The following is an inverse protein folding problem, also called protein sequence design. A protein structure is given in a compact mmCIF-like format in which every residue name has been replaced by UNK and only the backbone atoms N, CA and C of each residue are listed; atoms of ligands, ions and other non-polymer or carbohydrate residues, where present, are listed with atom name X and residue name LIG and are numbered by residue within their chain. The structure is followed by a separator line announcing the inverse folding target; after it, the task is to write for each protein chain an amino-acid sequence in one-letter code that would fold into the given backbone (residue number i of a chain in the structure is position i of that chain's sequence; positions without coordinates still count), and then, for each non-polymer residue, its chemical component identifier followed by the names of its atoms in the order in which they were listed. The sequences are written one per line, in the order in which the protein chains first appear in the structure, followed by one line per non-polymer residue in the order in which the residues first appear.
data_IF_982238260366
#
_entry.id   IF_982238260366
#
_cell.length_a   1.000
_cell.length_b   1.000
_cell.length_c   1.000
_cell.angle_alpha   90.00
_cell.angle_beta   90.00
_cell.angle_gamma   90.00
#
_symmetry.space_group_name_H-M   'P 1'
#
loop_
_entity.id
_entity.type
_entity.pdbx_description
1 polymer ?
#
# COMPACT_ATOMS: atom_id res chain seq x y z
N UNK A 1 41.31 5.41 0.55
CA UNK A 1 40.49 4.32 -0.68
C UNK A 1 38.92 4.55 -0.13
N UNK A 2 37.91 5.14 -0.85
CA UNK A 2 36.54 5.23 -0.47
C UNK A 2 35.89 3.99 -0.96
N UNK A 3 35.32 3.28 -0.07
CA UNK A 3 34.59 2.57 0.00
C UNK A 3 33.29 2.33 -0.29
N UNK A 4 32.82 2.03 -2.24
CA UNK A 4 31.28 1.94 -2.48
C UNK A 4 31.17 1.13 -1.45
N UNK A 5 30.00 1.55 -1.18
CA UNK A 5 28.78 0.47 -0.28
C UNK A 5 27.60 0.18 -1.56
N UNK A 6 28.15 -1.18 -1.98
CA UNK A 6 27.02 -1.86 -3.07
C UNK A 6 25.91 -1.70 -2.93
N UNK A 7 24.53 -0.87 -2.94
CA UNK A 7 22.91 -1.27 -3.01
C UNK A 7 22.73 -2.95 -3.08
N UNK A 8 22.74 -3.32 -1.93
CA UNK A 8 22.46 -4.72 -1.92
C UNK A 8 20.71 -4.90 -1.45
N UNK A 9 20.00 -5.13 -3.06
CA UNK A 9 18.72 -5.47 -3.11
C UNK A 9 18.68 -6.40 -2.46
N UNK A 10 17.97 -6.34 -1.53
CA UNK A 10 17.41 -6.80 -0.11
C UNK A 10 15.70 -7.42 -1.03
N UNK A 11 16.24 -8.72 -1.64
CA UNK A 11 14.70 -9.19 -2.07
C UNK A 11 13.55 -9.72 -0.76
N UNK A 12 12.95 -8.68 -0.78
CA UNK A 12 11.40 -8.74 0.40
C UNK A 12 11.08 -9.93 0.38
N UNK A 13 11.13 -10.80 1.06
CA UNK A 13 10.82 -12.36 1.18
C UNK A 13 9.53 -11.59 0.67
N UNK A 14 7.97 -12.38 0.16
CA UNK A 14 7.05 -12.16 0.28
C UNK A 14 6.49 -12.08 1.37
N UNK A 15 5.77 -10.91 1.61
CA UNK A 15 5.47 -10.35 3.07
C UNK A 15 3.75 -11.05 2.95
N UNK A 16 3.63 -12.13 4.22
CA UNK A 16 2.69 -13.02 3.99
C UNK A 16 1.05 -11.97 4.66
N UNK A 17 0.47 -12.34 3.26
CA UNK A 17 -0.24 -10.99 3.07
C UNK A 17 -1.71 -10.57 4.32
N UNK A 18 -1.63 -11.47 5.18
CA UNK A 18 -1.97 -11.44 6.35
C UNK A 18 -3.03 -11.93 6.62
N UNK A 19 -3.78 -11.85 7.90
CA UNK A 19 -5.41 -11.88 7.74
C UNK A 19 -6.08 -11.28 8.45
N UNK A 20 -7.43 -10.75 7.69
CA UNK A 20 -8.09 -9.72 8.25
C UNK A 20 -9.07 -10.16 9.36
N UNK A 21 -9.02 -10.03 10.32
CA UNK A 21 -9.59 -10.26 11.81
C UNK A 21 -10.71 -8.71 12.21
N UNK A 22 -11.82 -9.21 12.76
CA UNK A 22 -12.67 -8.00 13.22
C UNK A 22 -12.02 -7.90 14.68
N UNK A 23 -11.94 -7.02 15.31
CA UNK A 23 -11.33 -6.64 16.75
C UNK A 23 -12.86 -7.07 17.64
N UNK A 24 -12.93 -7.73 18.94
CA UNK A 24 -14.17 -7.88 19.71
C UNK A 24 -13.75 -6.87 20.98
N UNK A 25 -12.45 -6.45 21.52
CA UNK A 25 -12.17 -5.34 22.42
C UNK A 25 -11.34 -4.21 21.90
N UNK A 26 -10.88 -3.47 22.65
CA UNK A 26 -9.77 -2.38 22.06
C UNK A 26 -8.32 -3.12 22.13
N UNK A 27 -7.44 -2.99 21.14
CA UNK A 27 -6.12 -3.63 21.32
C UNK A 27 -5.09 -2.42 20.59
N UNK A 28 -3.77 -2.71 21.20
CA UNK A 28 -3.21 -1.65 20.54
C UNK A 28 -2.81 -0.56 19.59
N UNK A 29 -4.29 0.63 20.12
CA UNK A 29 -4.69 1.81 20.18
C UNK A 29 -5.90 0.99 18.09
N UNK A 30 -6.12 0.25 17.95
CA UNK A 30 -7.31 -0.28 17.80
C UNK A 30 -8.53 -0.37 18.08
N UNK A 31 -9.83 -0.27 17.87
CA UNK A 31 -10.90 -0.44 18.46
C UNK A 31 -11.75 -1.50 18.33
N UNK A 32 -12.80 -1.64 19.53
CA UNK A 32 -13.90 -2.61 19.23
C UNK A 32 -14.36 -2.53 17.85
N UNK A 33 -14.83 -3.67 17.30
CA UNK A 33 -15.49 -3.67 16.26
C UNK A 33 -14.92 -3.12 14.33
N UNK A 34 -13.38 -3.04 14.81
CA UNK A 34 -12.34 -2.50 13.89
C UNK A 34 -11.89 -3.68 13.13
N UNK A 35 -11.82 -3.70 11.60
CA UNK A 35 -11.43 -4.50 10.80
C UNK A 35 -9.95 -4.33 10.86
N UNK A 36 -8.59 -5.32 11.14
CA UNK A 36 -7.30 -5.02 10.81
C UNK A 36 -6.61 -6.06 10.06
N UNK A 37 -5.82 -6.21 9.68
CA UNK A 37 -5.16 -7.38 9.09
C UNK A 37 -4.10 -7.23 9.87
N UNK A 38 -3.65 -8.67 10.02
CA UNK A 38 -2.86 -8.90 10.89
C UNK A 38 -1.51 -10.26 10.30
N UNK A 39 -0.23 -10.33 10.51
CA UNK A 39 0.01 -11.71 10.22
C UNK A 39 -0.79 -12.43 10.92
N UNK A 40 -0.42 -14.02 10.36
CA UNK A 40 -1.21 -15.55 10.48
C UNK A 40 -0.61 -15.57 12.00
N UNK A 41 0.27 -15.21 12.94
CA UNK A 41 0.72 -15.70 14.22
C UNK A 41 -0.16 -14.96 14.87
N UNK A 42 -0.30 -13.56 14.73
CA UNK A 42 -1.09 -12.18 15.64
C UNK A 42 -2.45 -12.64 15.37
N UNK A 43 -3.03 -13.02 14.09
CA UNK A 43 -4.53 -13.34 13.97
C UNK A 43 -5.15 -14.70 14.87
N UNK A 44 -3.89 -15.71 14.67
CA UNK A 44 -4.25 -17.04 15.92
C UNK A 44 -4.24 -16.31 17.03
N UNK A 45 -3.41 -15.70 17.76
CA UNK A 45 -3.44 -15.56 19.27
C UNK A 45 -4.45 -14.58 19.54
N UNK A 46 -5.06 -13.82 18.75
CA UNK A 46 -6.32 -12.85 18.75
C UNK A 46 -7.50 -13.52 18.69
N UNK A 47 -7.98 -14.65 17.78
CA UNK A 47 -8.88 -15.60 18.10
C UNK A 47 -8.44 -16.17 19.02
N UNK A 48 -7.77 -16.84 19.26
CA UNK A 48 -7.87 -18.38 21.01
C UNK A 48 -7.53 -17.00 21.94
N UNK A 49 -7.55 -16.00 22.09
CA UNK A 49 -7.88 -15.35 23.24
C UNK A 49 -9.22 -14.76 22.91
N UNK A 50 -10.22 -14.72 22.11
CA UNK A 50 -11.31 -14.10 21.93
C UNK A 50 -11.52 -12.53 21.85
N UNK A 51 -10.66 -12.31 21.00
CA UNK A 51 -10.52 -10.79 21.01
C UNK A 51 -10.57 -10.27 19.79
N UNK A 52 -10.29 -11.38 18.67
CA UNK A 52 -10.81 -11.32 17.25
C UNK A 52 -11.53 -12.30 16.63
N UNK A 53 -12.30 -11.96 16.00
CA UNK A 53 -13.43 -12.96 14.98
C UNK A 53 -12.81 -12.89 13.60
N UNK A 54 -12.92 -14.23 12.60
CA UNK A 54 -12.56 -13.99 11.42
C UNK A 54 -13.95 -12.94 10.81
N UNK A 55 -12.89 -12.33 9.94
CA UNK A 55 -13.62 -11.31 9.06
C UNK A 55 -14.48 -11.91 8.19
N UNK A 56 -15.75 -11.56 8.21
CA UNK A 56 -16.36 -12.11 7.12
C UNK A 56 -17.26 -11.05 6.85
N UNK A 57 -16.89 -10.32 5.89
CA UNK A 57 -17.41 -9.09 5.22
C UNK A 57 -18.85 -9.11 5.18
N UNK A 58 -20.06 -8.11 5.25
CA UNK A 58 -21.16 -7.84 4.62
C UNK A 58 -21.68 -7.99 3.34
N UNK A 59 -22.27 -7.63 2.67
CA UNK A 59 -22.70 -7.14 1.12
C UNK A 59 -21.86 -5.43 1.05
N UNK A 60 -22.33 -4.80 1.71
CA UNK A 60 -21.68 -3.27 1.69
C UNK A 60 -20.19 -2.94 2.02
N UNK A 61 -20.12 -3.91 3.40
CA UNK A 61 -18.44 -3.51 3.85
C UNK A 61 -17.75 -3.81 2.21
N UNK A 62 -18.16 -5.02 1.80
CA UNK A 62 -17.27 -5.52 0.46
C UNK A 62 -17.48 -4.46 -0.73
N UNK A 63 -18.08 -3.79 -0.71
CA UNK A 63 -18.58 -2.64 -1.93
C UNK A 63 -17.59 -1.54 -1.48
N UNK A 64 -17.81 -1.16 -0.05
CA UNK A 64 -16.71 -0.58 0.29
C UNK A 64 -15.40 -0.78 0.06
N UNK A 65 -15.09 -1.97 0.74
CA UNK A 65 -13.14 -2.15 0.78
C UNK A 65 -13.07 -2.14 -0.61
N UNK A 66 -13.82 -2.49 -2.18
CA UNK A 66 -13.36 -2.91 -3.51
C UNK A 66 -13.59 -1.63 -4.21
N UNK A 67 -14.48 -0.38 -3.50
CA UNK A 67 -14.09 0.66 -3.83
C UNK A 67 -12.88 1.44 -3.61
N UNK A 68 -12.39 1.31 -2.23
CA UNK A 68 -11.47 2.28 -1.81
C UNK A 68 -10.04 1.42 -2.01
N UNK A 69 -9.88 0.13 -2.42
CA UNK A 69 -8.97 -0.59 -2.96
C UNK A 69 -8.88 0.21 -4.47
N UNK A 70 -9.99 0.25 -5.13
CA UNK A 70 -10.10 0.72 -6.44
C UNK A 70 -9.63 2.19 -6.85
N UNK A 71 -9.79 3.42 -5.26
CA UNK A 71 -9.40 4.65 -5.21
C UNK A 71 -8.13 4.46 -5.42
N UNK A 72 -7.64 3.74 -4.57
CA UNK A 72 -5.87 3.90 -4.26
C UNK A 72 -5.51 2.79 -5.23
N UNK A 73 -5.75 2.37 -6.21
CA UNK A 73 -5.39 1.80 -7.30
C UNK A 73 -5.09 2.69 -8.25
N UNK A 74 -5.99 3.66 -8.54
CA UNK A 74 -6.39 4.81 -9.50
C UNK A 74 -5.64 6.03 -9.34
N UNK A 75 -5.57 6.13 -7.80
CA UNK A 75 -4.40 6.92 -7.25
C UNK A 75 -2.86 7.06 -7.76
N UNK A 76 -2.40 5.10 -7.53
CA UNK A 76 -1.52 5.03 -7.86
C UNK A 76 -0.99 5.40 -9.46
N UNK A 77 -1.91 4.91 -9.65
CA UNK A 77 -1.79 5.33 -11.27
C UNK A 77 -1.50 6.53 -11.96
N UNK A 78 -2.46 7.47 -11.55
CA UNK A 78 -2.58 8.78 -12.12
C UNK A 78 -1.05 9.51 -11.17
N UNK A 79 -0.54 9.18 -10.53
CA UNK A 79 0.88 9.42 -9.66
C UNK A 79 1.55 8.80 -11.13
N UNK A 80 1.78 7.76 -10.92
CA UNK A 80 2.70 6.66 -12.42
C UNK A 80 2.58 7.86 -13.83
N UNK A 81 1.13 8.23 -13.77
CA UNK A 81 1.28 8.90 -15.32
C UNK A 81 1.75 9.76 -15.06
N UNK A 82 1.64 11.18 -14.17
CA UNK A 82 1.95 12.47 -13.81
C UNK A 82 3.61 12.31 -14.16
N UNK A 83 4.32 11.50 -13.07
CA UNK A 83 5.45 11.11 -13.50
C UNK A 83 6.35 11.28 -14.81
N UNK A 84 5.40 9.98 -15.11
CA UNK A 84 6.27 9.77 -16.79
C UNK A 84 5.87 11.41 -17.90
N UNK A 85 4.63 12.00 -17.75
CA UNK A 85 4.92 12.95 -18.43
C UNK A 85 5.48 13.81 -18.04
N UNK A 86 5.53 14.32 -16.72
CA UNK A 86 7.09 15.27 -16.44
C UNK A 86 8.27 14.78 -16.49
N UNK A 87 8.64 13.48 -17.28
CA UNK A 87 10.01 13.04 -17.31
C UNK A 87 10.30 13.63 -18.88
N UNK A 88 9.14 12.92 -19.25
CA UNK A 88 9.14 13.21 -20.94
C UNK A 88 9.07 14.70 -21.31
N UNK A 89 8.18 15.83 -20.61
CA UNK A 89 8.53 17.13 -20.69
C UNK A 89 10.04 17.99 -20.34
N UNK A 90 10.77 16.99 -19.60
CA UNK A 90 12.29 17.18 -19.49
C UNK A 90 13.00 16.86 -20.39
N UNK A 91 12.32 15.86 -21.37
CA UNK A 91 13.57 14.62 -22.14
C UNK A 91 13.32 15.62 -23.77
N UNK A 92 12.43 16.82 -23.81
CA UNK A 92 12.24 17.84 -25.23
C UNK A 92 13.52 18.90 -24.76
N UNK A 93 14.41 18.84 -25.74
CA UNK A 93 15.70 19.96 -25.96
C UNK A 93 14.97 21.26 -26.44
N UNK A 94 14.53 22.22 -25.08
CA UNK A 94 14.36 23.63 -25.51
C UNK A 94 15.53 24.34 -25.96
N UNK A 95 15.61 23.85 -27.60
CA UNK A 95 16.62 24.45 -27.99
C UNK A 95 15.97 25.75 -28.83
N UNK A 96 16.51 26.93 -27.99
CA UNK A 96 16.22 28.17 -28.79
C UNK A 96 17.26 28.19 -29.99
N UNK A 97 17.37 28.38 -30.92
CA UNK A 97 17.70 28.34 -32.04
C UNK A 97 17.06 29.67 -32.93
N UNK A 98 17.97 30.90 -31.80
CA UNK A 98 18.06 32.27 -32.23
C UNK A 98 18.69 32.60 -33.52
N UNK A 99 17.41 32.52 -34.55
CA UNK A 99 17.71 32.73 -36.11
C UNK A 99 18.18 34.75 -36.19
N UNK A 100 19.64 35.29 -36.38
CA UNK A 100 19.08 36.38 -36.16
C UNK A 100 19.65 36.62 -37.80
N UNK A 101 18.60 37.41 -38.62
CA UNK A 101 18.48 38.02 -39.71
C UNK A 101 18.15 39.14 -39.63
#
# INVERSE_FOLDING_TARGET
MQHFRRATTVALKDADPGEAVRLTRWWRGYQKGQVARFNTITSTQLKAKGWAIPYKPTKEEKEDDERRVQIQTDGIMQDRRLRASVIQGLAEPTSPKRTRA
#
